data_IF_276379978881
#
_entry.id   IF_276379978881
#
_cell.length_a   1.000
_cell.length_b   1.000
_cell.length_c   1.000
_cell.angle_alpha   90.00
_cell.angle_beta   90.00
_cell.angle_gamma   90.00
#
_symmetry.space_group_name_H-M   'P 1'
#
loop_
_entity.id
_entity.type
_entity.pdbx_description
1 polymer ?
#
# COMPACT_ATOMS: atom_id res chain seq x y z
N UNK A 1 5.86 12.37 19.23
CA UNK A 1 4.84 11.49 19.12
C UNK A 1 5.42 11.07 17.53
N UNK A 2 5.55 10.39 16.96
CA UNK A 2 5.50 10.26 15.33
C UNK A 2 4.33 10.82 14.37
N UNK A 3 4.46 11.90 13.87
CA UNK A 3 3.40 12.04 13.03
C UNK A 3 3.61 10.82 11.39
N UNK A 4 4.02 9.92 11.59
CA UNK A 4 4.00 8.83 10.58
C UNK A 4 3.36 7.65 10.97
N UNK A 5 3.23 7.02 9.59
CA UNK A 5 2.78 5.29 10.05
C UNK A 5 3.00 4.70 8.34
N UNK A 6 3.74 3.61 9.00
CA UNK A 6 4.33 2.66 7.64
C UNK A 6 3.38 1.04 8.24
N UNK A 7 3.60 0.75 6.76
CA UNK A 7 3.22 -0.75 6.86
C UNK A 7 3.50 -1.75 5.89
N UNK A 8 4.05 -2.95 5.80
CA UNK A 8 4.93 -3.98 4.89
C UNK A 8 3.16 -4.85 4.98
N UNK A 9 2.92 -5.01 3.65
CA UNK A 9 1.91 -6.36 3.48
C UNK A 9 1.79 -7.18 2.79
N UNK A 10 2.02 -8.49 3.12
CA UNK A 10 2.41 -9.59 1.93
C UNK A 10 1.60 -9.47 0.58
N UNK A 11 1.87 -9.67 -0.61
CA UNK A 11 1.08 -9.97 -1.71
C UNK A 11 0.64 -9.05 -2.44
N UNK A 12 -0.23 -8.55 -3.58
CA UNK A 12 -0.26 -8.01 -4.46
C UNK A 12 -1.63 -7.28 -4.22
N UNK A 13 -1.43 -5.59 -3.91
CA UNK A 13 -2.84 -4.84 -3.97
C UNK A 13 -3.99 -5.53 -5.37
N UNK A 14 -5.23 -5.92 -4.82
CA UNK A 14 -5.85 -6.06 -5.57
C UNK A 14 -6.33 -4.87 -6.69
N UNK A 15 -6.37 -4.71 -7.92
CA UNK A 15 -7.14 -4.02 -9.02
C UNK A 15 -8.42 -3.86 -8.54
N UNK A 16 -8.88 -2.56 -9.03
CA UNK A 16 -10.30 -2.27 -8.70
C UNK A 16 -10.88 -2.34 -9.83
N UNK A 17 -10.59 -2.98 -10.87
CA UNK A 17 -11.17 -3.19 -12.21
C UNK A 17 -11.59 -4.79 -12.02
N UNK A 18 -10.75 -5.39 -11.62
CA UNK A 18 -10.51 -6.80 -11.57
C UNK A 18 -11.94 -7.08 -10.34
N UNK A 19 -11.86 -6.04 -9.09
CA UNK A 19 -12.52 -6.12 -7.90
C UNK A 19 -14.27 -6.13 -8.79
N UNK A 20 -14.64 -5.49 -9.89
CA UNK A 20 -15.91 -5.00 -10.30
C UNK A 20 -16.81 -5.97 -11.61
N UNK A 21 -17.94 -6.87 -11.23
CA UNK A 21 -18.36 -7.31 -12.34
C UNK A 21 -19.25 -6.26 -12.79
N UNK A 22 -19.34 -6.43 -14.12
CA UNK A 22 -20.21 -5.38 -14.74
C UNK A 22 -21.41 -6.24 -14.99
N UNK A 23 -22.69 -5.80 -13.92
CA UNK A 23 -23.96 -6.66 -14.36
C UNK A 23 -24.68 -5.66 -15.36
N UNK A 24 -25.01 -5.60 -16.70
CA UNK A 24 -24.95 -5.51 -17.75
C UNK A 24 -26.94 -5.36 -17.55
N UNK A 25 -27.66 -4.97 -16.79
CA UNK A 25 -28.93 -4.51 -16.76
C UNK A 25 -29.05 -3.22 -16.39
N UNK A 26 -30.22 -2.60 -16.79
CA UNK A 26 -30.83 -0.91 -16.26
C UNK A 26 -30.47 -0.68 -15.22
N UNK A 27 -30.65 0.73 -15.16
CA UNK A 27 -30.72 1.86 -13.89
C UNK A 27 -29.85 1.42 -12.51
N UNK A 28 -29.06 2.45 -12.30
CA UNK A 28 -27.98 2.29 -11.19
C UNK A 28 -27.28 1.34 -10.79
N UNK A 29 -25.71 1.22 -11.25
CA UNK A 29 -25.21 0.06 -11.64
C UNK A 29 -24.82 0.07 -10.25
N UNK A 30 -25.27 -0.73 -8.99
CA UNK A 30 -24.52 -0.75 -7.61
C UNK A 30 -23.40 -1.53 -7.94
N UNK A 31 -22.14 -1.44 -8.43
CA UNK A 31 -20.84 -1.93 -8.39
C UNK A 31 -20.41 -2.45 -7.48
N UNK A 32 -21.15 -4.17 -7.04
CA UNK A 32 -19.93 -4.90 -6.13
C UNK A 32 -19.08 -5.21 -6.20
N UNK A 33 -18.72 -4.83 -4.78
CA UNK A 33 -17.31 -5.43 -4.60
C UNK A 33 -16.62 -6.62 -4.75
N UNK A 34 -15.67 -7.00 -4.94
CA UNK A 34 -15.72 -8.49 -5.79
C UNK A 34 -14.50 -9.53 -4.34
N UNK A 35 -14.85 -10.36 -4.20
CA UNK A 35 -14.44 -11.26 -3.14
C UNK A 35 -12.96 -10.51 -2.21
N UNK A 36 -12.27 -11.40 -3.25
CA UNK A 36 -10.56 -10.42 -3.37
C UNK A 36 -10.14 -9.32 -2.87
N UNK A 37 -10.98 -8.63 -3.18
CA UNK A 37 -11.20 -6.89 -2.93
C UNK A 37 -11.30 -6.80 -1.26
N UNK A 38 -12.55 -6.98 -0.93
CA UNK A 38 -13.22 -7.37 0.47
C UNK A 38 -12.22 -8.27 1.03
N UNK A 39 -11.92 -9.32 0.63
CA UNK A 39 -10.88 -9.87 1.68
C UNK A 39 -9.92 -9.46 1.81
N UNK A 40 -8.74 -8.25 0.91
CA UNK A 40 -7.84 -7.84 1.36
C UNK A 40 -8.35 -7.23 1.75
N UNK A 41 -8.97 -5.97 1.84
CA UNK A 41 -9.55 -4.63 2.77
C UNK A 41 -9.80 -5.28 4.11
N UNK A 42 -10.77 -6.76 4.78
CA UNK A 42 -10.46 -6.90 6.02
C UNK A 42 -9.14 -7.19 6.70
N UNK A 43 -8.16 -7.63 5.94
CA UNK A 43 -6.77 -8.36 6.21
C UNK A 43 -6.40 -7.13 6.67
N UNK A 44 -5.78 -6.20 5.84
CA UNK A 44 -5.63 -4.58 6.03
C UNK A 44 -5.93 -3.63 7.38
N UNK A 45 -7.43 -3.83 7.77
CA UNK A 45 -8.06 -2.85 8.42
C UNK A 45 -7.59 -4.11 9.81
N UNK A 46 -7.32 -5.34 10.15
CA UNK A 46 -6.80 -6.24 11.01
C UNK A 46 -5.37 -6.10 11.13
N UNK A 47 -4.85 -5.36 10.18
CA UNK A 47 -3.19 -5.19 10.34
C UNK A 47 -3.11 -3.53 11.20
N UNK A 48 -4.19 -2.98 10.79
CA UNK A 48 -4.02 -1.60 11.48
C UNK A 48 -4.14 -1.68 12.91
N UNK A 49 -5.61 -2.98 13.03
CA UNK A 49 -6.37 -2.52 14.42
C UNK A 49 -4.95 -3.88 15.43
N UNK A 50 -4.28 -4.35 14.69
CA UNK A 50 -2.85 -4.96 15.70
C UNK A 50 -2.05 -3.58 15.64
N UNK A 51 -0.99 -3.34 14.27
CA UNK A 51 -0.49 -2.39 14.46
C UNK A 51 -1.22 -0.76 14.57
N UNK A 52 -1.67 -0.51 15.73
CA UNK A 52 -2.65 0.72 15.79
C UNK A 52 -1.59 2.19 15.43
N UNK A 53 -2.19 3.15 14.42
CA UNK A 53 -1.42 4.05 14.61
C UNK A 53 -1.10 5.15 15.31
N UNK A 54 -0.34 6.43 15.15
CA UNK A 54 0.16 6.99 16.33
C UNK A 54 -1.35 7.41 17.15
N UNK A 55 -1.55 8.25 18.00
CA UNK A 55 -2.79 9.18 18.66
C UNK A 55 -3.01 10.30 17.86
N UNK A 56 -2.00 10.72 16.84
CA UNK A 56 -2.54 11.48 15.83
C UNK A 56 -3.60 11.38 14.70
N UNK A 57 -3.93 10.19 14.54
CA UNK A 57 -4.41 9.55 13.68
C UNK A 57 -6.20 9.25 14.01
N UNK A 58 -7.20 9.43 13.76
CA UNK A 58 -7.54 10.21 12.41
C UNK A 58 -7.13 11.59 12.52
N UNK A 59 -6.34 12.03 11.54
CA UNK A 59 -6.34 13.83 11.57
C UNK A 59 -6.92 14.41 10.40
N UNK A 60 -7.12 15.90 10.93
CA UNK A 60 -7.62 17.14 9.76
C UNK A 60 -6.94 17.70 9.12
N UNK A 61 -5.24 17.36 9.02
CA UNK A 61 -4.47 17.88 8.52
C UNK A 61 -4.47 17.56 7.22
N UNK A 62 -3.34 18.02 6.48
CA UNK A 62 -3.15 17.74 5.10
C UNK A 62 -2.10 16.45 5.35
N UNK A 63 -1.90 15.22 4.67
CA UNK A 63 -1.24 13.79 4.35
C UNK A 63 -0.33 13.92 3.67
N UNK A 64 0.83 13.25 3.83
CA UNK A 64 1.21 12.86 2.15
C UNK A 64 1.42 11.11 2.21
N UNK A 65 0.93 10.23 1.47
CA UNK A 65 1.00 9.06 1.09
C UNK A 65 1.64 8.32 0.26
N UNK A 66 2.11 7.37 0.63
CA UNK A 66 3.62 6.80 -0.66
C UNK A 66 2.86 5.33 -0.17
N UNK A 67 2.62 4.51 -1.50
CA UNK A 67 2.47 3.15 -2.31
C UNK A 67 3.47 2.63 -3.04
N UNK A 68 3.70 1.69 -2.69
CA UNK A 68 5.16 0.94 -3.30
C UNK A 68 4.96 -0.30 -3.45
N UNK A 69 4.42 -0.74 -4.57
CA UNK A 69 4.32 -2.57 -4.83
C UNK A 69 5.67 -2.68 -5.34
N UNK A 70 6.11 -3.77 -4.84
CA UNK A 70 7.13 -4.96 -5.51
C UNK A 70 6.40 -6.02 -6.09
N UNK A 71 6.67 -6.72 -6.95
CA UNK A 71 6.67 -7.61 -7.85
C UNK A 71 7.76 -8.69 -8.22
N UNK A 72 7.12 -10.21 -8.15
CA UNK A 72 8.48 -11.15 -8.48
C UNK A 72 8.27 -11.45 -10.14
N UNK A 73 7.27 -10.81 -10.55
CA UNK A 73 6.96 -10.96 -11.64
C UNK A 73 6.61 -9.87 -12.86
N UNK A 74 7.79 -9.69 -13.52
CA UNK A 74 7.46 -8.56 -14.92
C UNK A 74 6.23 -8.86 -15.86
N UNK A 75 6.00 -10.03 -16.39
CA UNK A 75 5.20 -10.22 -17.44
C UNK A 75 3.80 -10.30 -16.82
N UNK A 76 3.75 -11.39 -15.77
CA UNK A 76 2.07 -11.32 -14.87
C UNK A 76 1.55 -10.78 -14.70
N UNK A 77 2.48 -10.01 -13.18
CA UNK A 77 2.13 -9.33 -12.69
C UNK A 77 2.15 -7.73 -12.39
N UNK A 78 3.71 -7.09 -12.98
CA UNK A 78 4.18 -6.07 -12.87
C UNK A 78 3.49 -5.34 -14.18
N UNK A 79 3.51 -5.77 -15.45
CA UNK A 79 2.64 -5.21 -16.71
C UNK A 79 1.30 -4.93 -16.57
N UNK A 80 0.78 -5.66 -15.99
CA UNK A 80 -0.83 -6.14 -16.23
C UNK A 80 -1.59 -5.15 -15.02
N UNK A 81 -1.00 -4.69 -13.68
CA UNK A 81 -1.40 -3.81 -12.75
C UNK A 81 -0.94 -2.37 -12.93
N UNK A 82 -2.34 -1.64 -12.89
CA UNK A 82 -2.50 -0.02 -13.14
C UNK A 82 -1.69 0.74 -11.67
N UNK A 83 -0.68 1.72 -11.74
CA UNK A 83 -0.98 2.39 -10.36
C UNK A 83 -1.80 3.15 -9.57
N UNK A 84 -2.73 3.69 -10.56
CA UNK A 84 -4.23 4.45 -10.03
C UNK A 84 -5.09 3.13 -9.87
N UNK A 85 -5.24 2.46 -9.88
CA UNK A 85 -5.91 1.39 -9.53
C UNK A 85 -5.41 0.73 -7.89
N UNK A 86 -4.39 0.52 -7.73
CA UNK A 86 -3.53 0.28 -6.61
C UNK A 86 -3.62 1.17 -5.80
N UNK A 87 -3.13 2.38 -6.20
CA UNK A 87 -3.25 3.46 -5.16
C UNK A 87 -4.98 3.83 -4.76
N UNK A 88 -5.73 3.85 -5.78
CA UNK A 88 -7.39 4.36 -4.89
C UNK A 88 -7.83 3.20 -4.41
N UNK A 89 -7.68 1.98 -4.29
CA UNK A 89 -8.07 0.89 -3.05
C UNK A 89 -7.10 0.89 -2.04
N UNK A 90 -5.53 1.78 -1.98
CA UNK A 90 -5.32 1.59 -0.62
C UNK A 90 -5.66 3.25 -0.02
N UNK A 91 -6.25 3.92 -0.94
CA UNK A 91 -6.61 5.55 -0.28
C UNK A 91 -8.35 5.04 0.06
N UNK A 92 -8.54 4.02 -0.55
CA UNK A 92 -10.17 4.14 0.16
C UNK A 92 -10.39 3.01 1.70
N UNK A 93 -9.30 2.53 1.61
CA UNK A 93 -8.59 1.79 3.07
C UNK A 93 -8.51 2.46 4.29
N UNK A 94 -7.49 3.43 3.46
CA UNK A 94 -7.27 4.68 4.62
C UNK A 94 -8.22 5.25 5.23
N UNK A 95 -8.65 5.96 4.12
CA UNK A 95 -10.23 6.91 4.96
C UNK A 95 -11.41 5.83 5.87
N UNK A 96 -11.72 4.79 5.18
CA UNK A 96 -12.49 4.07 5.71
C UNK A 96 -12.10 3.39 7.14
N UNK A 97 -10.33 3.16 7.44
CA UNK A 97 -10.08 2.82 9.33
C UNK A 97 -9.57 4.34 9.47
N UNK A 98 -10.33 6.00 9.25
CA UNK A 98 -9.83 7.10 10.08
C UNK A 98 -8.45 7.42 10.12
N UNK A 99 -7.79 7.13 9.24
CA UNK A 99 -6.57 7.69 9.23
C UNK A 99 -6.56 9.21 8.92
N UNK A 100 -7.69 10.13 7.84
CA UNK A 100 -7.90 10.89 7.77
C UNK A 100 -9.73 10.72 7.18
N UNK A 101 -10.58 12.38 7.45
CA UNK A 101 -12.03 12.37 7.51
C UNK A 101 -11.98 12.39 5.77
N UNK A 102 -11.48 12.54 4.63
CA UNK A 102 -12.07 12.78 3.47
C UNK A 102 -10.30 12.29 2.63
N UNK A 103 -10.91 11.97 1.12
CA UNK A 103 -9.49 11.81 0.62
C UNK A 103 -9.14 13.05 0.13
N UNK A 104 -9.63 14.53 -0.12
CA UNK A 104 -9.14 15.54 -0.27
C UNK A 104 -7.97 16.21 0.79
N UNK A 105 -7.59 15.24 1.77
CA UNK A 105 -6.38 15.70 2.85
C UNK A 105 -5.66 15.07 2.30
N UNK A 106 -5.39 14.18 1.09
CA UNK A 106 -3.97 13.51 0.69
C UNK A 106 -3.85 14.78 -0.06
N UNK A 107 -2.77 15.53 -0.33
CA UNK A 107 -2.19 16.74 -0.61
C UNK A 107 -1.10 16.12 -1.09
N UNK A 108 -0.64 15.19 -1.04
CA UNK A 108 0.97 14.45 -2.09
C UNK A 108 0.86 13.10 -2.28
N UNK A 109 0.52 12.39 -3.00
CA UNK A 109 0.62 10.50 -3.68
C UNK A 109 1.69 10.80 -4.01
N UNK A 110 2.33 9.46 -3.51
CA UNK A 110 3.52 8.99 -4.36
C UNK A 110 2.87 7.27 -4.32
N UNK A 111 2.78 6.76 -5.72
CA UNK A 111 2.33 5.75 -6.31
C UNK A 111 3.05 5.16 -7.41
N UNK A 112 3.48 4.08 -6.78
CA UNK A 112 4.90 3.42 -7.22
C UNK A 112 4.90 1.87 -7.57
N UNK A 113 5.56 1.38 -8.43
CA UNK A 113 5.78 -0.14 -9.00
C UNK A 113 6.88 -0.51 -9.02
N UNK A 114 7.38 -1.31 -8.44
CA UNK A 114 8.88 -1.95 -8.48
C UNK A 114 9.23 -3.69 -9.00
N UNK A 115 9.79 -3.93 -10.16
CA UNK A 115 9.99 -5.36 -10.48
C UNK A 115 11.44 -5.52 -9.54
N UNK A 116 11.87 -6.70 -9.14
CA UNK A 116 13.15 -7.29 -9.60
C UNK A 116 13.03 -8.66 -8.65
N UNK A 117 12.87 -9.95 -9.81
CA UNK A 117 12.83 -11.13 -10.08
C UNK A 117 13.60 -11.88 -8.71
N UNK A 118 15.21 -11.21 -8.87
CA UNK A 118 16.33 -11.91 -8.02
C UNK A 118 16.30 -11.44 -6.56
N UNK A 119 15.44 -10.20 -5.99
CA UNK A 119 16.06 -9.88 -5.04
C UNK A 119 14.38 -9.75 -3.92
N UNK A 120 13.03 -9.57 -5.01
CA UNK A 120 12.07 -10.04 -4.04
C UNK A 120 11.69 -11.16 -3.98
N UNK A 121 11.84 -11.22 -2.66
CA UNK A 121 11.16 -13.03 -2.30
C UNK A 121 9.17 -13.74 -2.58
N UNK A 122 9.06 -12.33 -2.64
CA UNK A 122 7.44 -12.45 -2.99
C UNK A 122 6.57 -11.28 -2.66
N UNK A 123 5.44 -11.29 -3.55
CA UNK A 123 5.00 -9.88 -3.85
C UNK A 123 4.52 -9.14 -2.46
N UNK A 124 5.02 -7.40 -2.48
CA UNK A 124 4.48 -7.33 -0.93
C UNK A 124 4.68 -5.65 -1.63
N UNK A 125 3.66 -5.04 -0.41
CA UNK A 125 3.48 -3.71 -0.82
C UNK A 125 3.86 -2.80 0.28
N UNK A 126 4.68 -1.69 -0.14
CA UNK A 126 4.91 -0.40 1.46
C UNK A 126 4.18 0.49 1.37
N UNK A 127 2.93 0.76 2.48
CA UNK A 127 2.62 1.33 2.69
C UNK A 127 3.13 2.78 3.36
N UNK A 128 3.42 3.90 3.43
CA UNK A 128 3.17 5.46 4.25
C UNK A 128 2.41 6.02 4.10
N UNK A 129 1.70 6.66 5.54
CA UNK A 129 1.46 7.68 5.56
C UNK A 129 2.18 9.20 6.49
N UNK A 130 2.31 10.31 6.15
CA UNK A 130 2.93 11.36 7.24
C UNK A 130 1.50 12.21 7.18
N UNK A 131 1.45 12.59 8.08
CA UNK A 131 0.60 13.93 8.81
C UNK A 131 2.23 15.03 8.41
N UNK A 132 1.54 16.04 7.29
CA UNK A 132 2.21 17.29 6.53
C UNK A 132 1.77 18.77 7.46
N UNK A 133 3.09 19.44 7.63
CA UNK A 133 3.04 20.29 7.91
C UNK A 133 3.00 21.26 6.90
N UNK A 134 3.43 22.43 6.63
CA UNK A 134 3.33 23.38 5.24
C UNK A 134 4.95 23.67 5.14
N UNK A 135 5.15 23.05 3.68
CA UNK A 135 6.40 23.05 2.92
C UNK A 135 6.99 21.89 3.40
N UNK A 136 6.47 20.73 3.96
CA UNK A 136 6.89 19.61 4.35
C UNK A 136 7.09 18.39 3.20
N UNK A 137 6.33 18.64 1.91
CA UNK A 137 6.12 17.89 0.68
C UNK A 137 7.19 17.08 0.22
N UNK A 138 8.39 17.98 -0.45
CA UNK A 138 9.42 17.34 -1.11
C UNK A 138 10.31 16.78 0.34
N UNK A 139 9.89 17.13 0.95
CA UNK A 139 11.13 16.57 2.29
C UNK A 139 10.44 14.88 2.55
N UNK A 140 9.11 15.13 2.76
CA UNK A 140 8.40 13.62 3.18
C UNK A 140 8.96 12.76 1.54
N UNK A 141 8.51 13.10 0.50
CA UNK A 141 9.09 12.76 -0.71
C UNK A 141 10.45 11.55 -0.80
N UNK A 142 11.52 13.01 -0.24
CA UNK A 142 12.63 12.44 -0.02
C UNK A 142 12.73 11.05 1.04
N UNK A 143 12.08 11.53 2.41
CA UNK A 143 12.56 10.48 3.31
C UNK A 143 11.60 8.95 2.76
N UNK A 144 10.75 8.82 2.24
CA UNK A 144 10.07 7.86 2.40
C UNK A 144 10.88 6.91 0.73
N UNK A 145 11.24 7.66 0.00
CA UNK A 145 12.39 7.27 -0.68
C UNK A 145 13.24 6.86 -0.60
N UNK A 146 13.94 7.05 0.68
CA UNK A 146 15.39 6.51 1.12
C UNK A 146 14.65 5.47 2.10
N UNK A 147 13.77 4.99 2.89
CA UNK A 147 13.18 3.99 3.63
C UNK A 147 12.55 2.85 2.42
N UNK A 148 11.91 3.36 1.41
CA UNK A 148 11.71 2.14 0.27
C UNK A 148 13.01 1.50 -0.22
N UNK A 149 14.15 2.18 -0.70
CA UNK A 149 15.20 2.11 -0.93
C UNK A 149 15.57 1.21 -0.32
N UNK A 150 15.86 1.44 1.72
CA UNK A 150 16.70 0.39 2.54
C UNK A 150 15.63 -0.99 2.63
N UNK A 151 14.39 -0.73 2.69
CA UNK A 151 13.65 -1.61 2.42
C UNK A 151 13.84 -2.30 1.60
N UNK A 152 13.77 -1.89 0.04
CA UNK A 152 14.13 -2.81 -0.63
C UNK A 152 15.85 -3.58 -1.11
N UNK A 153 16.74 -2.79 -0.50
CA UNK A 153 17.90 -3.40 0.14
C UNK A 153 17.61 -4.48 0.75
N UNK A 154 17.11 -4.30 1.91
CA UNK A 154 17.27 -5.67 2.72
C UNK A 154 16.64 -6.81 2.86
N UNK A 155 15.44 -6.89 1.78
CA UNK A 155 15.34 -7.49 0.89
C UNK A 155 16.17 -8.77 0.18
N UNK A 156 17.48 -8.06 -0.23
CA UNK A 156 18.61 -8.89 -0.50
C UNK A 156 19.09 -9.40 0.12
N UNK A 157 18.33 -9.27 1.33
CA UNK A 157 20.03 -10.22 2.35
C UNK A 157 19.54 -11.25 2.83
N UNK A 158 17.77 -12.05 2.81
CA UNK A 158 16.83 -13.00 3.08
C UNK A 158 17.70 -14.84 2.53
N UNK A 159 18.28 -14.12 2.03
CA UNK A 159 18.85 -15.48 1.29
C UNK A 159 20.59 -15.77 2.16
N UNK A 160 20.34 -16.40 3.64
CA UNK A 160 21.65 -16.62 4.51
C UNK A 160 21.24 -17.39 5.26
N UNK A 161 20.27 -18.04 5.57
CA UNK A 161 20.50 -19.24 6.74
C UNK A 161 19.64 -20.07 6.23
N UNK A 162 20.72 -21.01 5.67
CA UNK A 162 20.25 -22.41 5.78
C UNK A 162 20.73 -23.34 6.51
N UNK A 163 19.79 -23.82 7.21
CA UNK A 163 19.63 -24.50 8.94
C UNK A 163 20.82 -25.78 8.35
N UNK A 164 21.49 -25.94 8.79
CA UNK A 164 22.27 -26.85 8.77
C UNK A 164 21.63 -27.84 9.34
N UNK A 165 21.66 -29.04 8.60
CA UNK A 165 20.82 -30.19 9.46
C UNK A 165 22.20 -30.73 10.44
N UNK A 166 21.67 -31.06 11.88
CA UNK A 166 23.00 -31.75 12.64
C UNK A 166 22.72 -33.61 12.04
N UNK A 167 23.85 -33.97 11.39
CA UNK A 167 24.63 -35.46 11.84
C UNK A 167 24.27 -35.96 12.92
#
# INVERSE_FOLDING_TARGET
>A
MSKSYQLIIEGIIPATREAYRNNSVNQAVRVKEGRKLKDFKITLANQFKINRPSNNFPTLKQVFVAIIQFYTSKKKDYTTRDVDNMAKTILDVLEQNNFYKRDSQVRTLLASKRVDVKKVPQNLSYIYIKILDDGEDIIAVDEVVGQALDLYGKLKIKEAVVPVRPT
#
